data_IF_579415635704
#
_entry.id   IF_579415635704
#
_cell.length_a   1.000
_cell.length_b   1.000
_cell.length_c   1.000
_cell.angle_alpha   90.00
_cell.angle_beta   90.00
_cell.angle_gamma   90.00
#
_symmetry.space_group_name_H-M   'P 1'
#
loop_
_entity.id
_entity.type
_entity.pdbx_description
1 polymer ?
#
# COMPACT_ATOMS: atom_id res chain seq x y z
N UNK A 1 9.76 27.97 -14.96
CA UNK A 1 10.45 28.59 -14.10
C UNK A 1 10.20 30.04 -13.82
N UNK A 2 10.49 30.01 -12.09
CA UNK A 2 10.26 31.64 -11.62
C UNK A 2 11.71 32.22 -11.43
N UNK A 3 11.72 33.26 -11.88
CA UNK A 3 13.22 33.79 -11.63
C UNK A 3 13.16 34.94 -10.39
N UNK A 4 12.65 36.42 -11.15
CA UNK A 4 13.02 37.37 -10.01
C UNK A 4 12.06 37.54 -9.32
N UNK A 5 10.88 36.89 -9.71
CA UNK A 5 9.14 36.97 -9.06
C UNK A 5 9.60 36.22 -7.62
N UNK A 6 10.52 35.11 -7.64
CA UNK A 6 10.78 34.57 -6.24
C UNK A 6 11.76 34.69 -5.29
N UNK A 7 12.90 35.53 -6.24
CA UNK A 7 14.81 35.83 -6.11
C UNK A 7 14.54 37.36 -5.63
N UNK A 8 13.66 38.43 -5.52
CA UNK A 8 13.71 39.69 -5.51
C UNK A 8 12.13 40.35 -5.31
N UNK A 9 11.52 39.42 -5.32
CA UNK A 9 10.14 39.95 -5.81
C UNK A 9 9.32 39.86 -4.47
N UNK A 10 8.26 40.99 -4.39
CA UNK A 10 7.88 41.40 -2.83
C UNK A 10 6.85 40.33 -2.55
N UNK A 11 6.29 39.32 -3.44
CA UNK A 11 5.65 38.39 -3.06
C UNK A 11 5.49 37.03 -3.69
N UNK A 12 7.11 36.31 -3.37
CA UNK A 12 7.24 34.92 -3.57
C UNK A 12 6.35 33.63 -3.55
N UNK A 13 5.68 33.83 -2.48
CA UNK A 13 4.86 32.83 -1.67
C UNK A 13 3.93 32.85 -3.03
N UNK A 14 3.18 34.05 -3.07
CA UNK A 14 1.72 34.37 -4.14
C UNK A 14 2.48 33.38 -5.32
N UNK A 15 3.44 34.11 -5.98
CA UNK A 15 4.03 34.08 -7.26
C UNK A 15 3.93 32.39 -7.51
N UNK A 16 4.36 31.36 -6.57
CA UNK A 16 4.29 29.99 -6.97
C UNK A 16 3.06 29.66 -6.46
N UNK A 17 2.29 29.73 -5.78
CA UNK A 17 0.63 29.74 -5.54
C UNK A 17 0.46 30.05 -6.54
N UNK A 18 0.36 30.83 -7.38
CA UNK A 18 -0.79 31.33 -8.45
C UNK A 18 0.17 30.66 -9.90
N UNK A 19 1.18 30.28 -9.91
CA UNK A 19 1.84 29.50 -10.56
C UNK A 19 1.55 27.85 -10.55
N UNK A 20 0.97 27.64 -9.84
CA UNK A 20 0.54 26.27 -9.58
C UNK A 20 -1.18 26.36 -9.53
N UNK A 21 -1.91 27.21 -9.22
CA UNK A 21 -3.13 27.17 -10.00
C UNK A 21 -3.09 27.68 -11.19
N UNK A 22 -2.41 27.87 -12.26
CA UNK A 22 -2.38 28.32 -13.36
C UNK A 22 -2.27 26.52 -14.34
N UNK A 23 -1.32 26.29 -13.59
CA UNK A 23 -1.04 24.57 -13.92
C UNK A 23 -2.31 24.14 -13.79
N UNK A 24 -2.54 23.91 -12.57
CA UNK A 24 -3.50 22.63 -12.48
C UNK A 24 -4.99 23.26 -13.51
N UNK A 25 -5.39 24.22 -13.75
CA UNK A 25 -6.49 24.80 -14.56
C UNK A 25 -5.79 24.43 -15.89
N UNK A 26 -4.87 24.46 -16.57
CA UNK A 26 -4.34 24.31 -17.79
C UNK A 26 -3.88 22.54 -17.94
N UNK A 27 -4.11 22.02 -16.82
CA UNK A 27 -3.90 20.45 -16.89
C UNK A 27 -5.03 20.05 -17.26
N UNK A 28 -5.95 20.12 -16.33
CA UNK A 28 -7.22 20.12 -16.47
C UNK A 28 -8.51 20.11 -17.58
N UNK A 29 -7.81 21.34 -19.02
CA UNK A 29 -8.69 21.34 -20.36
C UNK A 29 -7.75 20.44 -21.25
N UNK A 30 -7.11 19.46 -20.74
CA UNK A 30 -5.97 18.96 -21.71
C UNK A 30 -6.71 17.28 -21.99
N UNK A 31 -6.98 16.88 -23.00
CA UNK A 31 -7.21 15.54 -23.18
C UNK A 31 -5.92 14.38 -23.40
N UNK A 32 -5.98 13.89 -22.53
CA UNK A 32 -4.28 13.06 -22.53
C UNK A 32 -4.14 11.78 -23.48
N UNK A 33 -5.56 11.32 -23.70
CA UNK A 33 -5.67 10.17 -24.94
C UNK A 33 -5.48 10.76 -26.24
N UNK A 34 -5.97 11.89 -26.58
CA UNK A 34 -5.34 12.35 -27.82
C UNK A 34 -3.94 12.93 -27.38
N UNK A 35 -3.17 13.69 -26.23
CA UNK A 35 -2.01 14.10 -25.94
C UNK A 35 -0.46 12.90 -26.51
N UNK A 36 -1.35 10.81 -26.00
CA UNK A 36 -0.87 10.15 -26.28
C UNK A 36 -0.74 9.36 -27.69
N UNK A 37 -1.57 9.66 -28.41
CA UNK A 37 -1.87 9.54 -29.39
C UNK A 37 -0.98 10.15 -30.68
N UNK A 38 -0.98 11.71 -30.50
CA UNK A 38 0.72 12.05 -31.47
C UNK A 38 1.28 12.18 -30.93
N UNK A 39 1.87 11.82 -29.99
CA UNK A 39 3.64 11.39 -28.62
C UNK A 39 3.87 10.40 -29.65
N UNK A 40 2.80 8.87 -29.93
CA UNK A 40 3.02 8.13 -30.68
C UNK A 40 3.22 8.04 -32.13
N UNK A 41 2.52 9.01 -32.93
CA UNK A 41 2.87 8.86 -34.37
C UNK A 41 4.05 9.42 -34.56
N UNK A 42 4.90 10.34 -33.50
CA UNK A 42 5.80 10.47 -33.70
C UNK A 42 6.72 9.79 -33.26
N UNK A 43 6.49 8.80 -32.65
CA UNK A 43 8.07 7.94 -32.07
C UNK A 43 8.82 7.28 -32.94
N UNK A 44 9.79 6.95 -32.97
CA UNK A 44 10.68 5.97 -33.90
C UNK A 44 10.17 4.49 -33.91
N UNK A 45 10.03 4.25 -35.19
CA UNK A 45 10.06 2.43 -35.08
C UNK A 45 11.02 1.85 -36.11
N UNK A 46 11.83 0.92 -35.46
CA UNK A 46 11.97 0.20 -34.58
C UNK A 46 12.01 0.76 -32.71
N UNK A 47 11.45 0.77 -32.09
CA UNK A 47 11.53 1.75 -30.62
C UNK A 47 12.42 0.43 -30.01
N UNK A 48 13.56 1.45 -28.78
CA UNK A 48 13.86 0.76 -27.59
C UNK A 48 12.88 -0.68 -27.23
N UNK A 49 13.31 -1.76 -26.12
CA UNK A 49 12.62 -1.90 -25.62
C UNK A 49 12.08 -1.58 -24.32
N UNK A 50 13.27 -0.45 -23.51
CA UNK A 50 12.61 0.30 -22.79
C UNK A 50 11.45 1.11 -23.30
N UNK A 51 11.45 1.69 -23.95
CA UNK A 51 10.96 2.80 -24.36
C UNK A 51 9.31 1.64 -25.34
N UNK A 52 9.47 1.02 -25.58
CA UNK A 52 8.29 -0.29 -26.16
C UNK A 52 7.35 -0.40 -24.73
N UNK A 53 8.21 -0.77 -23.79
CA UNK A 53 7.45 -1.18 -22.71
C UNK A 53 7.35 0.23 -21.73
N UNK A 54 7.74 1.78 -21.49
CA UNK A 54 7.26 2.48 -21.26
C UNK A 54 6.02 3.08 -21.72
N UNK A 55 5.93 3.02 -23.42
CA UNK A 55 4.34 3.46 -24.18
C UNK A 55 3.33 2.04 -23.76
N UNK A 56 3.84 0.89 -23.48
CA UNK A 56 2.58 -0.15 -23.35
C UNK A 56 2.22 0.37 -22.12
N UNK A 57 3.20 0.01 -21.00
CA UNK A 57 2.43 0.76 -19.64
C UNK A 57 2.02 1.93 -19.48
N UNK A 58 1.90 3.17 -20.26
CA UNK A 58 0.64 3.98 -20.19
C UNK A 58 -0.37 3.75 -21.24
N UNK A 59 -0.46 2.78 -22.26
CA UNK A 59 -1.49 1.78 -22.68
C UNK A 59 -2.40 1.13 -22.08
N UNK A 60 -1.53 0.50 -21.03
CA UNK A 60 -2.58 -0.66 -20.21
C UNK A 60 -2.75 0.31 -19.09
N UNK A 61 -2.27 1.63 -18.62
CA UNK A 61 -2.75 1.87 -17.47
C UNK A 61 -3.94 3.08 -17.73
N UNK A 62 -4.01 3.97 -19.40
CA UNK A 62 -5.57 4.22 -19.59
C UNK A 62 -6.79 2.89 -20.38
N UNK A 63 -5.72 2.06 -20.65
CA UNK A 63 -6.81 0.96 -20.77
C UNK A 63 -7.54 0.43 -19.55
N UNK A 64 -6.92 -0.25 -18.90
CA UNK A 64 -7.14 -0.52 -17.41
C UNK A 64 -7.64 0.61 -16.42
N UNK A 65 -7.94 2.18 -16.85
CA UNK A 65 -8.18 2.95 -15.80
C UNK A 65 -7.53 3.23 -14.55
N UNK A 66 -6.15 2.88 -14.70
CA UNK A 66 -5.79 2.74 -13.64
C UNK A 66 -5.36 4.45 -13.18
N UNK A 67 -5.50 4.18 -11.61
CA UNK A 67 -4.89 5.32 -10.76
C UNK A 67 -4.05 6.01 -10.76
N UNK A 68 -3.05 5.37 -10.99
CA UNK A 68 -1.66 5.34 -10.86
C UNK A 68 -0.80 4.44 -11.47
N UNK A 69 0.04 5.03 -11.69
CA UNK A 69 1.58 3.96 -12.75
C UNK A 69 2.65 4.14 -11.29
N UNK A 70 3.02 3.06 -11.25
CA UNK A 70 3.90 2.90 -10.21
C UNK A 70 5.50 2.43 -11.16
N UNK A 71 6.68 3.14 -10.82
CA UNK A 71 7.67 2.71 -11.32
C UNK A 71 8.77 2.31 -10.64
N UNK A 72 9.17 1.01 -10.75
CA UNK A 72 10.65 0.94 -9.92
C UNK A 72 11.63 0.99 -10.86
N UNK A 73 12.61 2.38 -10.21
CA UNK A 73 13.85 2.60 -11.00
C UNK A 73 15.06 2.54 -10.19
N UNK A 74 16.15 2.18 -10.62
CA UNK A 74 17.49 2.66 -9.92
C UNK A 74 18.43 3.88 -10.59
N UNK A 75 18.24 3.71 -11.29
CA UNK A 75 18.75 5.13 -12.60
C UNK A 75 18.00 6.47 -12.94
N UNK A 76 16.52 6.43 -12.76
CA UNK A 76 15.38 7.00 -13.06
C UNK A 76 15.02 7.40 -14.15
N UNK A 77 16.27 6.09 -15.27
CA UNK A 77 15.35 6.40 -16.52
C UNK A 77 14.01 5.82 -17.21
N UNK A 78 13.16 5.21 -16.79
CA UNK A 78 12.02 3.85 -16.76
C UNK A 78 11.69 4.90 -16.61
N UNK A 79 11.63 5.67 -15.97
CA UNK A 79 10.04 6.66 -15.06
C UNK A 79 10.50 8.24 -15.96
N UNK A 80 11.36 8.34 -16.46
CA UNK A 80 11.50 9.62 -17.79
C UNK A 80 10.97 9.25 -18.71
N UNK A 81 11.05 7.55 -19.28
CA UNK A 81 10.41 7.26 -20.27
C UNK A 81 8.48 7.28 -20.15
N UNK A 82 8.51 6.71 -19.08
CA UNK A 82 6.84 6.88 -19.21
C UNK A 82 6.24 8.47 -19.04
N UNK A 83 7.47 9.19 -18.28
CA UNK A 83 6.77 10.38 -18.32
C UNK A 83 6.70 11.14 -19.91
N UNK A 84 7.28 10.82 -20.44
CA UNK A 84 7.77 11.13 -21.92
C UNK A 84 6.43 11.57 -22.71
N UNK A 85 5.22 10.04 -22.31
CA UNK A 85 4.34 9.52 -23.37
C UNK A 85 2.71 10.67 -22.71
N UNK A 86 3.02 11.32 -21.38
CA UNK A 86 1.94 12.04 -20.65
C UNK A 86 1.05 11.48 -20.21
N UNK A 87 1.20 10.30 -19.63
CA UNK A 87 -0.17 9.60 -18.82
C UNK A 87 -0.90 10.63 -18.19
N UNK A 88 -2.47 10.35 -17.88
CA UNK A 88 -2.96 11.74 -17.10
C UNK A 88 -3.38 10.89 -15.79
N UNK A 89 -2.76 10.60 -15.35
CA UNK A 89 -2.65 9.86 -13.97
C UNK A 89 -0.94 10.01 -13.32
N UNK A 90 -0.93 10.01 -12.14
CA UNK A 90 0.23 10.47 -11.43
C UNK A 90 1.05 9.48 -11.65
N UNK A 91 2.54 9.53 -11.50
CA UNK A 91 3.75 8.15 -11.90
C UNK A 91 4.60 8.31 -10.52
N UNK A 92 3.89 7.32 -9.55
CA UNK A 92 5.01 6.96 -8.62
C UNK A 92 6.38 6.20 -8.64
N UNK A 93 7.29 7.03 -8.93
CA UNK A 93 8.45 6.02 -9.39
C UNK A 93 9.85 6.51 -7.77
N UNK A 94 9.40 4.85 -7.48
CA UNK A 94 10.07 4.76 -6.46
C UNK A 94 11.17 4.23 -7.35
N UNK A 95 12.99 5.04 -6.39
CA UNK A 95 13.71 4.83 -6.24
C UNK A 95 14.62 3.99 -5.45
N UNK A 96 15.03 2.51 -6.04
CA UNK A 96 15.13 1.50 -5.03
C UNK A 96 17.10 1.09 -5.32
N UNK A 97 17.74 2.03 -4.42
CA UNK A 97 19.01 2.28 -4.27
C UNK A 97 19.89 0.85 -4.35
N UNK A 98 20.87 1.22 -4.92
CA UNK A 98 22.22 -0.21 -5.80
C UNK A 98 22.72 0.08 -4.01
N UNK A 99 22.67 -1.56 -3.56
CA UNK A 99 23.96 -1.14 -2.62
C UNK A 99 25.06 -1.13 -2.72
N UNK A 100 25.89 -0.85 -2.88
CA UNK A 100 27.23 -1.41 -3.42
C UNK A 100 28.42 -1.57 -2.19
N UNK A 101 28.55 -2.78 -1.61
CA UNK A 101 29.68 -3.34 -0.89
C UNK A 101 31.17 -3.28 -1.19
N UNK A 102 31.46 -2.27 -1.76
CA UNK A 102 32.85 -1.91 -2.74
C UNK A 102 34.14 -2.18 -1.49
N UNK A 103 33.54 -1.53 -0.53
CA UNK A 103 34.55 -0.86 0.56
C UNK A 103 33.72 -1.40 2.30
N UNK A 104 34.51 -1.39 3.04
CA UNK A 104 33.83 -1.42 4.97
C UNK A 104 32.81 -0.45 5.36
N UNK A 105 32.79 0.82 3.99
CA UNK A 105 31.71 1.61 4.44
C UNK A 105 30.17 1.66 3.39
N UNK A 106 29.65 1.27 3.80
CA UNK A 106 28.56 1.30 3.32
C UNK A 106 27.90 3.16 3.03
N UNK A 107 27.98 2.90 1.70
CA UNK A 107 27.05 4.54 1.37
C UNK A 107 26.11 4.42 0.77
N UNK A 108 24.99 4.60 0.90
CA UNK A 108 23.35 4.88 0.00
C UNK A 108 23.52 6.31 -0.83
N UNK A 109 24.45 5.55 -2.41
CA UNK A 109 24.76 6.77 -3.16
C UNK A 109 23.52 7.25 -4.33
N UNK A 110 22.33 6.41 -3.96
CA UNK A 110 21.45 6.70 -4.96
C UNK A 110 20.11 7.55 -4.78
N UNK A 111 20.40 9.13 -3.79
CA UNK A 111 19.39 10.17 -3.87
C UNK A 111 19.22 10.89 -5.02
N UNK A 112 20.37 10.98 -5.83
CA UNK A 112 19.81 11.63 -6.56
C UNK A 112 18.95 11.59 -7.99
N UNK A 113 18.85 10.63 -8.48
CA UNK A 113 17.90 10.22 -9.38
C UNK A 113 16.54 10.05 -8.64
N UNK A 114 15.88 10.15 -7.36
CA UNK A 114 14.67 10.55 -6.99
C UNK A 114 14.77 12.30 -7.07
N UNK A 115 15.69 13.01 -6.83
CA UNK A 115 15.89 14.57 -6.96
C UNK A 115 15.66 15.27 -8.53
N UNK A 116 16.41 14.61 -9.31
CA UNK A 116 16.29 14.24 -10.60
C UNK A 116 14.77 14.07 -11.65
N UNK A 117 14.19 13.17 -10.50
CA UNK A 117 12.85 13.16 -11.41
C UNK A 117 12.00 14.43 -11.03
N UNK A 118 11.80 15.42 -10.35
CA UNK A 118 10.90 16.14 -9.91
C UNK A 118 11.07 17.71 -10.82
N UNK A 119 12.23 17.29 -11.41
CA UNK A 119 12.03 17.80 -12.71
C UNK A 119 11.26 17.50 -14.10
N UNK A 120 11.10 16.60 -14.26
CA UNK A 120 9.81 15.53 -15.09
C UNK A 120 8.45 15.64 -14.63
N UNK A 121 7.49 16.05 -15.22
CA UNK A 121 6.11 16.21 -15.18
C UNK A 121 5.42 14.59 -15.24
N UNK A 122 4.91 15.36 -14.13
CA UNK A 122 3.59 13.57 -13.79
C UNK A 122 4.25 13.19 -12.49
N UNK A 123 5.42 12.79 -12.31
CA UNK A 123 6.12 12.20 -11.65
C UNK A 123 7.14 12.61 -10.34
N UNK A 124 6.26 11.93 -9.32
CA UNK A 124 6.69 11.86 -8.00
C UNK A 124 7.25 10.72 -7.41
N UNK A 125 8.65 11.03 -7.30
CA UNK A 125 9.84 10.65 -6.62
C UNK A 125 9.05 10.17 -4.79
N UNK A 126 9.75 8.77 -4.60
CA UNK A 126 10.11 8.02 -3.65
C UNK A 126 11.55 7.45 -3.31
N UNK A 127 11.91 7.51 -1.91
CA UNK A 127 13.15 6.43 -1.92
C UNK A 127 12.39 5.68 -1.13
N UNK A 128 13.02 4.17 -1.86
CA UNK A 128 12.73 2.87 -0.88
C UNK A 128 13.85 3.19 -0.09
N UNK A 129 13.55 2.98 1.09
CA UNK A 129 14.78 2.54 2.47
C UNK A 129 14.39 1.00 2.72
N UNK A 130 15.26 0.25 1.68
CA UNK A 130 14.41 -1.37 1.42
C UNK A 130 15.86 -2.06 2.25
N UNK A 131 15.37 -3.09 2.47
CA UNK A 131 16.30 -4.11 3.64
C UNK A 131 17.50 -4.91 2.57
N UNK A 132 18.64 -4.97 3.21
CA UNK A 132 19.88 -5.44 2.87
C UNK A 132 19.45 -7.29 2.61
N UNK A 133 18.46 -7.44 1.82
CA UNK A 133 18.44 -8.69 1.44
C UNK A 133 18.77 -9.67 0.68
N UNK A 134 19.38 -10.83 0.42
CA UNK A 134 19.94 -12.02 -0.54
C UNK A 134 19.60 -11.37 -1.81
N UNK A 135 18.26 -11.70 -2.54
CA UNK A 135 17.60 -12.19 -3.44
C UNK A 135 16.90 -10.73 -4.27
N UNK A 136 17.58 -10.93 -5.21
CA UNK A 136 16.99 -9.58 -6.04
C UNK A 136 15.59 -9.88 -6.51
N UNK A 137 14.75 -11.00 -6.41
CA UNK A 137 12.79 -10.83 -6.93
C UNK A 137 12.35 -10.76 -5.30
N UNK A 138 12.80 -11.06 -4.36
CA UNK A 138 12.36 -10.77 -3.21
C UNK A 138 12.19 -8.68 -2.64
N UNK A 139 13.09 -8.58 -2.94
CA UNK A 139 13.33 -6.98 -2.95
C UNK A 139 12.47 -6.13 -3.80
N UNK A 140 11.95 -6.74 -4.87
CA UNK A 140 11.27 -6.20 -6.13
C UNK A 140 9.70 -6.03 -5.60
N UNK A 141 9.10 -7.10 -5.17
CA UNK A 141 7.65 -7.20 -4.74
C UNK A 141 7.81 -6.62 -3.01
N UNK A 142 8.64 -6.52 -2.20
CA UNK A 142 8.48 -5.71 -1.29
C UNK A 142 8.64 -4.30 -1.71
N UNK A 143 9.41 -3.99 -2.92
CA UNK A 143 9.53 -2.25 -3.05
C UNK A 143 7.96 -1.91 -3.57
N UNK A 144 7.35 -2.99 -4.30
CA UNK A 144 5.72 -2.89 -4.83
C UNK A 144 5.07 -2.62 -3.77
N UNK A 145 5.00 -3.36 -2.28
CA UNK A 145 4.34 -3.31 -1.29
C UNK A 145 4.31 -1.92 -0.87
N UNK A 146 5.53 -1.41 -0.71
CA UNK A 146 5.95 0.09 0.14
C UNK A 146 5.50 1.37 -1.21
N UNK A 147 5.44 0.54 -2.53
CA UNK A 147 5.25 1.77 -3.75
C UNK A 147 3.47 1.99 -3.42
N UNK A 148 2.67 1.12 -2.91
CA UNK A 148 1.33 1.32 -2.99
C UNK A 148 1.38 2.15 -1.49
N UNK A 149 1.98 1.19 -0.25
CA UNK A 149 1.81 1.93 1.08
C UNK A 149 1.88 3.58 0.55
N UNK A 150 3.24 3.76 0.06
CA UNK A 150 3.21 5.11 -0.02
C UNK A 150 2.22 6.26 -0.61
N UNK A 151 1.30 5.73 -2.01
CA UNK A 151 0.45 5.93 -3.01
C UNK A 151 -0.63 6.37 -2.09
N UNK A 152 -0.78 5.27 -1.02
CA UNK A 152 -2.14 5.19 -0.25
C UNK A 152 -1.93 6.79 1.22
N UNK A 153 -0.68 6.71 1.69
CA UNK A 153 -0.09 7.27 2.49
C UNK A 153 -0.49 9.00 1.69
N UNK A 154 -0.15 8.99 0.29
CA UNK A 154 0.00 10.41 0.02
C UNK A 154 -1.26 10.31 -0.96
N UNK A 155 -2.51 9.93 -0.51
CA UNK A 155 -3.92 9.65 -0.95
C UNK A 155 -3.87 9.69 -2.48
N UNK A 156 -3.24 8.96 -3.21
CA UNK A 156 -2.69 9.47 -4.80
C UNK A 156 -3.89 7.85 -4.61
N UNK A 157 -3.87 6.65 -4.58
CA UNK A 157 -4.90 6.12 -4.85
C UNK A 157 -5.62 5.29 -3.51
N UNK A 158 -6.87 4.39 -3.80
CA UNK A 158 -7.74 4.45 -2.56
C UNK A 158 -7.54 2.80 -2.80
N UNK A 159 -8.10 2.13 -1.53
CA UNK A 159 -8.35 0.79 -1.89
C UNK A 159 -10.04 0.76 -3.07
N UNK A 160 -9.39 -0.52 -3.63
CA UNK A 160 -10.11 -0.44 -4.92
C UNK A 160 -9.54 -0.48 -6.09
N UNK A 161 -9.22 0.21 -6.14
CA UNK A 161 -8.36 0.75 -7.10
C UNK A 161 -7.34 -0.09 -8.21
N UNK A 162 -7.07 0.26 -9.07
CA UNK A 162 -6.09 -0.46 -9.96
C UNK A 162 -4.72 0.68 -10.33
N UNK A 163 -3.61 0.27 -10.00
CA UNK A 163 -2.04 0.51 -10.33
C UNK A 163 -1.19 -0.33 -11.37
N UNK A 164 -0.78 0.42 -12.03
CA UNK A 164 0.30 -0.42 -13.31
C UNK A 164 1.34 -0.21 -12.93
N UNK A 165 2.27 -1.30 -12.52
CA UNK A 165 3.32 -1.10 -12.12
C UNK A 165 5.02 -1.54 -13.32
N UNK A 166 5.55 -0.88 -13.44
CA UNK A 166 6.14 -1.09 -14.54
C UNK A 166 8.05 -1.04 -13.87
N UNK A 167 8.40 -2.70 -13.60
CA UNK A 167 9.90 -2.50 -13.23
C UNK A 167 10.68 -3.78 -13.66
N UNK A 168 11.86 -4.18 -13.41
CA UNK A 168 12.92 -4.85 -13.69
C UNK A 168 12.66 -5.84 -12.89
N UNK A 169 13.08 -7.39 -13.56
CA UNK A 169 13.31 -8.49 -12.85
C UNK A 169 13.94 -9.11 -13.70
N UNK A 170 15.35 -9.85 -12.77
CA UNK A 170 16.57 -9.75 -13.34
C UNK A 170 17.07 -9.55 -14.91
N UNK A 171 17.02 -9.53 -15.83
CA UNK A 171 17.14 -9.34 -17.11
C UNK A 171 16.30 -8.90 -17.96
N UNK A 172 15.16 -9.33 -17.57
CA UNK A 172 13.52 -8.72 -18.00
C UNK A 172 12.94 -7.78 -17.59
N UNK A 173 11.74 -6.77 -18.11
CA UNK A 173 11.23 -5.74 -17.93
C UNK A 173 10.18 -6.01 -18.11
N UNK A 174 9.02 -5.91 -16.51
CA UNK A 174 7.52 -6.44 -16.78
C UNK A 174 6.72 -5.68 -16.76
N UNK A 175 5.29 -5.42 -16.70
CA UNK A 175 4.43 -4.37 -16.21
C UNK A 175 3.21 -5.25 -16.23
N UNK A 176 3.10 -5.03 -14.50
CA UNK A 176 2.07 -5.77 -13.64
C UNK A 176 0.92 -4.98 -13.54
N UNK A 177 -0.31 -5.43 -13.19
CA UNK A 177 -1.33 -4.65 -13.35
C UNK A 177 -1.87 -5.40 -11.68
N UNK A 178 -1.72 -4.37 -10.77
CA UNK A 178 -2.08 -4.62 -9.13
C UNK A 178 -3.37 -3.83 -8.75
N UNK A 179 -3.91 -4.74 -7.82
CA UNK A 179 -5.50 -4.09 -7.79
C UNK A 179 -4.91 -3.92 -6.22
N UNK A 180 -5.11 -2.85 -5.98
CA UNK A 180 -4.82 -2.29 -4.48
C UNK A 180 -6.09 -2.59 -3.43
N UNK A 181 -6.05 -4.02 -2.81
CA UNK A 181 -6.29 -5.04 -2.06
C UNK A 181 -6.86 -4.15 -0.76
N UNK A 182 -8.09 -4.23 -0.08
CA UNK A 182 -8.65 -3.67 1.39
C UNK A 182 -8.05 -4.48 2.09
N UNK A 183 -6.95 -3.75 3.34
CA UNK A 183 -6.66 -4.70 4.49
C UNK A 183 -7.70 -5.65 5.28
N UNK A 184 -8.85 -6.19 5.10
CA UNK A 184 -9.29 -6.56 5.59
C UNK A 184 -9.15 -8.09 5.35
N UNK A 185 -8.00 -9.13 4.40
CA UNK A 185 -7.90 -10.13 3.94
C UNK A 185 -6.56 -10.63 5.33
N UNK A 186 -5.55 -9.77 5.44
CA UNK A 186 -4.24 -9.75 6.40
C UNK A 186 -4.60 -10.48 7.72
N UNK A 187 -6.00 -10.07 8.52
CA UNK A 187 -5.94 -10.32 9.82
C UNK A 187 -6.30 -11.75 9.68
N UNK A 188 -7.77 -11.71 8.95
CA UNK A 188 -8.49 -13.27 8.91
C UNK A 188 -7.16 -14.21 8.32
N UNK A 189 -6.69 -13.91 7.34
CA UNK A 189 -5.41 -14.88 6.75
C UNK A 189 -4.16 -15.29 8.10
N UNK A 190 -4.21 -14.72 8.43
CA UNK A 190 -3.10 -14.80 9.34
C UNK A 190 -3.87 -15.13 10.50
N UNK A 191 -5.34 -14.97 11.17
CA UNK A 191 -6.05 -15.81 12.33
C UNK A 191 -6.42 -16.92 11.49
N UNK A 192 -6.78 -17.55 10.40
CA UNK A 192 -6.85 -18.74 9.55
C UNK A 192 -5.50 -20.20 9.74
N UNK A 193 -4.50 -19.22 9.80
CA UNK A 193 -3.20 -19.91 9.14
C UNK A 193 -3.07 -20.28 10.69
N UNK A 194 -2.99 -19.39 11.82
CA UNK A 194 -3.01 -19.36 13.49
C UNK A 194 -3.63 -20.70 13.59
N UNK A 195 -5.25 -20.19 13.36
CA UNK A 195 -6.25 -21.66 13.39
C UNK A 195 -5.64 -22.95 12.88
N UNK A 196 -5.45 -22.64 11.67
CA UNK A 196 -5.23 -24.06 10.50
C UNK A 196 -4.24 -24.64 11.81
N UNK A 197 -2.95 -23.92 12.45
CA UNK A 197 -1.85 -24.23 12.75
C UNK A 197 -2.21 -24.92 14.06
N UNK A 198 -3.43 -24.47 14.76
CA UNK A 198 -3.38 -25.15 16.15
C UNK A 198 -4.06 -26.58 15.85
N UNK A 199 -4.85 -26.57 14.79
CA UNK A 199 -5.96 -27.40 14.26
C UNK A 199 -4.72 -29.45 14.07
N UNK A 200 -3.71 -28.76 12.76
CA UNK A 200 -2.87 -29.56 13.27
C UNK A 200 -1.97 -30.31 13.79
N UNK A 201 -2.00 -29.57 15.49
CA UNK A 201 -1.23 -29.93 16.27
C UNK A 201 -2.27 -31.06 17.14
N UNK A 202 -3.17 -30.86 16.58
CA UNK A 202 -4.76 -31.56 17.98
C UNK A 202 -4.58 -32.92 16.89
N UNK A 203 -3.90 -34.15 16.45
CA UNK A 203 -3.79 -34.96 15.84
C UNK A 203 -4.52 -36.22 17.10
N UNK A 204 -6.08 -36.11 17.52
CA UNK A 204 -6.31 -36.85 18.52
C UNK A 204 -7.85 -36.51 18.53
N UNK A 205 -8.27 -35.45 17.97
CA UNK A 205 -9.68 -34.91 17.87
C UNK A 205 -10.65 -35.23 16.87
N UNK A 206 -10.27 -36.45 16.41
CA UNK A 206 -10.79 -37.16 15.13
C UNK A 206 -12.92 -36.77 15.41
N UNK A 207 -13.25 -36.07 13.88
CA UNK A 207 -15.08 -36.64 13.71
C UNK A 207 -16.37 -35.91 14.34
N UNK A 208 -16.13 -35.06 15.96
CA UNK A 208 -17.15 -34.63 15.94
C UNK A 208 -17.69 -33.21 15.87
N UNK A 209 -16.99 -32.43 15.63
CA UNK A 209 -17.21 -30.89 15.34
C UNK A 209 -17.34 -30.10 13.90
N UNK A 210 -17.37 -31.20 12.82
CA UNK A 210 -17.06 -29.96 11.98
C UNK A 210 -18.49 -29.86 10.75
N UNK A 211 -19.25 -29.88 11.47
CA UNK A 211 -20.65 -29.66 11.00
C UNK A 211 -21.01 -28.05 11.18
N UNK A 212 -20.31 -27.28 11.67
CA UNK A 212 -21.51 -25.77 11.78
C UNK A 212 -20.19 -24.93 11.50
N UNK A 213 -20.07 -24.32 10.61
CA UNK A 213 -19.16 -23.32 10.16
C UNK A 213 -19.81 -22.39 8.99
N UNK A 214 -21.60 -22.35 9.02
CA UNK A 214 -22.10 -21.99 8.04
C UNK A 214 -22.18 -20.70 8.21
N UNK A 215 -21.36 -20.06 7.09
CA UNK A 215 -21.70 -17.82 6.49
C UNK A 215 -23.34 -17.95 6.32
N UNK A 216 -23.55 -17.59 7.28
CA UNK A 216 -25.06 -16.49 6.62
C UNK A 216 -24.79 -15.81 5.71
N UNK A 217 -25.40 -15.39 4.93
CA UNK A 217 -25.16 -14.24 3.71
C UNK A 217 -25.74 -13.48 4.09
N UNK A 218 -25.54 -12.26 4.08
CA UNK A 218 -25.86 -11.10 4.78
C UNK A 218 -27.53 -10.72 3.87
N UNK A 219 -28.78 -10.58 4.87
CA UNK A 219 -30.14 -9.87 3.88
C UNK A 219 -29.83 -8.24 3.94
N UNK A 220 -30.06 -7.95 3.00
CA UNK A 220 -30.00 -6.33 2.44
C UNK A 220 -31.22 -5.39 3.48
N UNK A 221 -30.16 -4.97 3.93
CA UNK A 221 -31.23 -3.54 4.95
C UNK A 221 -30.05 -2.63 5.04
N UNK A 222 -30.15 -1.18 5.33
CA UNK A 222 -29.43 -0.26 6.02
C UNK A 222 -29.17 0.44 6.93
N UNK A 223 -28.43 -0.83 7.42
CA UNK A 223 -27.27 -0.25 8.46
C UNK A 223 -26.59 -1.24 9.03
N UNK A 224 -25.22 0.23 9.55
CA UNK A 224 -24.08 -0.60 9.66
C UNK A 224 -24.08 -1.42 10.85
N UNK A 225 -23.75 -2.44 11.31
CA UNK A 225 -23.78 -2.94 12.63
C UNK A 225 -21.83 -3.65 12.64
N UNK A 226 -21.22 -3.17 13.69
CA UNK A 226 -19.95 -4.14 13.20
C UNK A 226 -20.19 -5.92 13.76
N UNK A 227 -19.35 -6.72 12.86
CA UNK A 227 -19.26 -7.75 13.16
C UNK A 227 -19.21 -8.27 14.34
N UNK A 228 -19.59 -8.64 15.76
CA UNK A 228 -19.28 -9.63 16.67
C UNK A 228 -18.96 -10.71 16.49
N UNK A 229 -17.66 -11.22 16.18
CA UNK A 229 -17.50 -12.57 16.03
C UNK A 229 -17.65 -13.08 17.42
N UNK A 230 -18.58 -14.01 17.50
CA UNK A 230 -18.54 -14.85 18.66
C UNK A 230 -18.29 -16.40 18.12
N UNK A 231 -17.20 -16.47 18.86
CA UNK A 231 -16.67 -18.15 18.77
C UNK A 231 -17.13 -18.93 20.37
N UNK A 232 -18.40 -19.70 19.87
CA UNK A 232 -18.75 -19.99 21.04
C UNK A 232 -17.98 -21.73 21.08
N UNK A 233 -16.90 -22.05 21.76
CA UNK A 233 -16.35 -22.69 22.00
C UNK A 233 -17.04 -23.31 23.51
N UNK A 234 -17.87 -24.79 22.62
CA UNK A 234 -18.81 -25.40 24.04
C UNK A 234 -17.79 -26.66 24.17
N UNK A 235 -16.28 -26.96 25.01
CA UNK A 235 -15.94 -28.07 25.77
C UNK A 235 -16.87 -28.67 26.66
N UNK A 236 -17.19 -29.51 26.28
CA UNK A 236 -18.03 -30.94 27.13
C UNK A 236 -16.54 -31.93 27.48
N UNK A 237 -16.07 -31.50 28.90
CA UNK A 237 -15.50 -31.89 29.42
C UNK A 237 -16.51 -33.44 30.58
N UNK A 238 -15.79 -34.51 30.52
CA UNK A 238 -15.93 -35.37 31.58
C UNK A 238 -14.44 -35.42 31.88
N UNK A 239 -14.02 -36.29 33.02
CA UNK A 239 -12.74 -36.73 33.35
C UNK A 239 -11.60 -35.69 33.82
N UNK A 240 -11.83 -34.90 35.34
CA UNK A 240 -10.26 -35.40 35.99
C UNK A 240 -10.62 -36.64 36.79
N UNK A 241 -9.51 -36.95 36.97
CA UNK A 241 -8.82 -36.55 38.47
C UNK A 241 -6.90 -36.94 38.73
N UNK A 242 -7.18 -35.74 39.42
CA UNK A 242 -5.78 -35.39 40.56
C UNK A 242 -4.21 -35.67 39.84
N UNK A 243 -3.56 -35.05 40.79
CA UNK A 243 -2.34 -34.46 41.83
C UNK A 243 -1.50 -33.22 40.79
N UNK A 244 -0.83 -32.42 41.55
CA UNK A 244 -0.64 -32.13 42.95
C UNK A 244 -0.59 -31.00 43.44
N UNK A 245 -0.67 -30.80 44.43
CA UNK A 245 -0.74 -29.67 45.57
C UNK A 245 0.25 -28.54 45.58
N UNK A 246 -0.08 -27.03 45.25
CA UNK A 246 0.26 -25.82 46.45
C UNK A 246 1.71 -25.88 46.74
N UNK A 247 2.44 -24.32 46.92
CA UNK A 247 3.53 -23.57 46.52
C UNK A 247 4.19 -22.93 47.25
N UNK A 248 5.12 -22.05 47.34
CA UNK A 248 4.90 -20.82 49.09
C UNK A 248 5.45 -19.56 48.11
N UNK A 249 4.36 -18.31 48.38
CA UNK A 249 4.32 -17.10 48.97
C UNK A 249 4.74 -16.04 48.12
N UNK A 250 4.15 -14.74 47.75
CA UNK A 250 3.68 -13.95 48.68
C UNK A 250 4.36 -12.56 48.63
N UNK A 251 3.53 -12.24 48.32
CA UNK A 251 4.10 -9.91 48.65
C UNK A 251 4.21 -9.45 47.47
N UNK A 252 3.60 -8.03 47.39
CA UNK A 252 2.50 -6.89 48.00
C UNK A 252 1.29 -7.01 47.47
N UNK A 253 0.17 -6.91 48.45
CA UNK A 253 -0.55 -5.78 49.11
C UNK A 253 -0.68 -4.58 47.96
N UNK A 254 -2.39 -4.07 47.72
CA UNK A 254 -3.37 -3.96 48.45
C UNK A 254 -4.80 -4.26 47.58
N UNK A 255 -5.84 -4.66 48.62
CA UNK A 255 -7.06 -4.57 48.32
C UNK A 255 -7.72 -3.13 48.55
N UNK A 256 -9.29 -2.77 48.17
CA UNK A 256 -10.16 -3.76 48.47
C UNK A 256 -11.28 -3.33 47.15
N UNK A 257 -12.14 -4.52 46.94
CA UNK A 257 -13.60 -4.38 46.57
C UNK A 257 -14.59 -3.90 47.64
N UNK A 258 -15.60 -3.13 47.42
CA UNK A 258 -16.75 -4.19 47.59
C UNK A 258 -18.11 -3.73 46.33
N UNK A 259 -18.53 -4.42 45.71
CA UNK A 259 -20.39 -4.64 46.34
C UNK A 259 -21.25 -3.53 45.60
N UNK A 260 -21.97 -4.36 44.55
CA UNK A 260 -23.77 -3.61 45.37
C UNK A 260 -24.76 -2.91 44.64
N UNK A 261 -25.92 -3.22 43.68
CA UNK A 261 -27.26 -3.05 43.90
C UNK A 261 -27.24 -1.73 42.82
N UNK A 262 -28.42 -1.79 42.15
CA UNK A 262 -29.81 -1.11 42.02
C UNK A 262 -29.48 -0.26 40.58
N UNK A 263 -30.13 -0.34 39.66
CA UNK A 263 -31.51 -1.10 38.87
C UNK A 263 -32.31 0.83 39.09
N UNK A 264 -33.60 1.09 37.83
CA UNK A 264 -34.15 2.08 38.04
C UNK A 264 -33.82 3.26 37.51
N UNK A 265 -34.21 4.06 36.78
CA UNK A 265 -35.16 4.80 35.98
C UNK A 265 -34.59 6.71 36.13
N UNK A 266 -34.75 7.08 34.84
CA UNK A 266 -35.17 8.19 34.05
C UNK A 266 -34.29 9.84 34.52
N UNK A 267 -34.58 11.10 33.79
CA UNK A 267 -34.42 11.08 32.83
C UNK A 267 -33.53 12.67 32.90
N UNK A 268 -32.89 13.33 31.76
CA UNK A 268 -32.67 14.42 31.31
C UNK A 268 -32.98 16.06 32.40
N UNK A 269 -31.95 17.03 32.29
CA UNK A 269 -32.36 17.62 31.53
C UNK A 269 -31.07 18.64 30.83
N UNK A 270 -31.51 19.21 29.48
CA UNK A 270 -31.44 20.39 29.15
C UNK A 270 -30.80 21.41 30.26
N UNK A 271 -29.43 22.03 29.39
CA UNK A 271 -29.33 23.71 29.21
C UNK A 271 -29.03 23.26 27.78
#
# INVERSE_FOLDING_TARGET
MLSGETAAGAYPELAVRTMAKICLEAESTLDYGDVFKRIMQHSPVPMSPLESLASSAVRTANSAKATIILVLTRGGSTAKLVAKYRPGMPILSVVVPEIKTDSFDWSCSNESPARHSLIFRGLVPALYAGSAKASHAETTEEALVFAVEHAKAKGLCKKGDSAVALHRVGTASVIKIIFVKTVTSDCLGHIFKAISHILQSSSNLQESCFENILFQKPLPGPSLVPLKLRVLAKIKAPFLPRLITNPPFTHLLGLPLPLQLLQTLLPSPRL
#
